data_IF_098027586741
#
_entry.id   IF_098027586741
#
_cell.length_a   1.000
_cell.length_b   1.000
_cell.length_c   1.000
_cell.angle_alpha   90.00
_cell.angle_beta   90.00
_cell.angle_gamma   90.00
#
_symmetry.space_group_name_H-M   'P 1'
#
loop_
_entity.id
_entity.type
_entity.pdbx_description
1 polymer ?
#
# COMPACT_ATOMS: atom_id res chain seq x y z
N UNK A 1 7.05 63.51 -22.39
CA UNK A 1 8.07 63.40 -20.96
C UNK A 1 7.30 62.68 -20.25
N UNK A 2 6.98 61.28 -20.01
CA UNK A 2 6.06 60.51 -19.31
C UNK A 2 6.76 60.16 -18.14
N UNK A 3 5.74 60.70 -16.66
CA UNK A 3 6.31 60.47 -15.61
C UNK A 3 6.85 58.72 -15.13
N UNK A 4 8.08 58.72 -14.55
CA UNK A 4 8.46 57.10 -14.09
C UNK A 4 6.80 56.68 -13.11
N UNK A 5 6.70 55.33 -13.54
CA UNK A 5 5.43 54.46 -13.07
C UNK A 5 6.25 54.00 -11.17
N UNK A 6 5.53 54.42 -10.24
CA UNK A 6 6.61 53.55 -9.11
C UNK A 6 6.62 52.21 -9.55
N UNK A 7 7.42 51.61 -9.41
CA UNK A 7 7.65 50.15 -9.28
C UNK A 7 7.52 49.82 -7.29
N UNK A 8 6.10 49.18 -6.79
CA UNK A 8 5.80 49.22 -6.23
C UNK A 8 6.57 47.62 -5.89
N UNK A 9 7.61 47.64 -4.74
CA UNK A 9 8.59 46.20 -4.28
C UNK A 9 7.53 45.18 -3.75
N UNK A 10 7.00 44.04 -4.49
CA UNK A 10 6.29 42.94 -4.03
C UNK A 10 6.60 43.06 -2.66
N UNK A 11 6.13 42.79 -1.15
CA UNK A 11 6.70 42.43 -0.18
C UNK A 11 6.47 41.61 0.02
N UNK A 12 7.05 41.21 1.36
CA UNK A 12 8.12 39.50 1.56
C UNK A 12 6.60 39.07 1.67
N UNK A 13 5.19 39.07 1.91
CA UNK A 13 4.37 38.14 1.78
C UNK A 13 3.73 37.79 0.69
N UNK A 14 4.11 38.43 -0.39
CA UNK A 14 3.65 38.00 -1.66
C UNK A 14 4.97 37.27 -2.33
N UNK A 15 5.91 37.25 -2.10
CA UNK A 15 7.08 36.17 -2.71
C UNK A 15 6.74 34.94 -1.92
N UNK A 16 6.63 34.71 -1.07
CA UNK A 16 6.07 33.31 0.38
C UNK A 16 4.75 32.60 -0.76
N UNK A 17 4.06 33.66 -0.72
CA UNK A 17 2.48 32.81 -1.64
C UNK A 17 3.45 32.10 -2.70
N UNK A 18 3.63 32.85 -3.76
CA UNK A 18 4.20 32.51 -5.50
C UNK A 18 4.96 31.11 -4.80
N UNK A 19 5.77 31.19 -3.98
CA UNK A 19 7.03 29.72 -3.66
C UNK A 19 5.93 28.54 -3.16
N UNK A 20 4.84 28.84 -2.49
CA UNK A 20 4.27 27.73 -1.78
C UNK A 20 3.20 27.21 -3.14
N UNK A 21 2.79 28.52 -3.82
CA UNK A 21 1.88 28.02 -5.24
C UNK A 21 2.72 27.52 -5.93
N UNK A 22 4.05 27.67 -6.68
CA UNK A 22 4.59 26.57 -6.98
C UNK A 22 5.01 25.17 -6.46
N UNK A 23 5.39 25.11 -4.68
CA UNK A 23 5.90 24.20 -4.68
C UNK A 23 4.31 22.70 -4.61
N UNK A 24 3.27 23.31 -4.27
CA UNK A 24 1.77 22.73 -4.52
C UNK A 24 1.64 22.16 -5.79
N UNK A 25 1.94 22.94 -6.93
CA UNK A 25 1.61 22.66 -8.19
C UNK A 25 2.23 21.43 -8.61
N UNK A 26 3.50 21.48 -8.39
CA UNK A 26 4.83 20.84 -7.92
C UNK A 26 4.82 19.23 -7.21
N UNK A 27 3.74 19.53 -6.36
CA UNK A 27 3.90 18.26 -5.15
C UNK A 27 2.60 17.23 -5.95
N UNK A 28 1.35 18.09 -6.69
CA UNK A 28 0.11 17.59 -7.19
C UNK A 28 0.70 17.07 -8.38
N UNK A 29 1.51 17.16 -8.87
CA UNK A 29 2.51 16.69 -10.52
C UNK A 29 3.41 15.19 -10.01
N UNK A 30 3.58 15.61 -8.80
CA UNK A 30 4.25 14.08 -7.99
C UNK A 30 3.31 13.17 -7.76
N UNK A 31 2.43 13.36 -7.31
CA UNK A 31 1.20 12.91 -6.88
C UNK A 31 0.85 11.75 -8.01
N UNK A 32 0.44 12.60 -9.21
CA UNK A 32 -0.39 12.01 -10.29
C UNK A 32 1.12 10.82 -10.86
N UNK A 33 2.35 11.60 -10.84
CA UNK A 33 3.14 10.42 -11.70
C UNK A 33 3.57 9.30 -10.56
N UNK A 34 3.34 9.49 -9.15
CA UNK A 34 3.41 8.54 -8.51
C UNK A 34 2.34 7.51 -8.99
N UNK A 35 0.94 7.97 -8.59
CA UNK A 35 0.10 7.25 -8.88
C UNK A 35 0.20 6.23 -10.32
N UNK A 36 0.34 7.43 -11.28
CA UNK A 36 0.42 6.19 -12.59
C UNK A 36 1.25 5.04 -12.78
N UNK A 37 2.73 5.77 -12.18
CA UNK A 37 3.87 4.70 -11.86
C UNK A 37 3.23 3.08 -10.70
N UNK A 38 2.78 3.65 -10.25
CA UNK A 38 1.51 2.34 -9.14
C UNK A 38 1.17 1.61 -9.88
N UNK A 39 0.49 2.19 -10.99
CA UNK A 39 -1.09 1.84 -11.38
C UNK A 39 -0.28 0.84 -12.49
N UNK A 40 1.02 1.26 -13.24
CA UNK A 40 1.61 0.73 -14.11
C UNK A 40 2.69 -0.53 -13.11
N UNK A 41 2.58 -1.14 -11.77
CA UNK A 41 3.28 -1.84 -11.05
C UNK A 41 4.67 -1.65 -10.78
N UNK A 42 5.14 -0.01 -11.24
CA UNK A 42 6.89 0.01 -10.93
C UNK A 42 6.31 0.70 -9.75
N UNK A 43 5.98 -0.13 -8.51
CA UNK A 43 6.44 0.75 -7.24
C UNK A 43 7.45 1.27 -6.70
N UNK A 44 8.73 0.81 -7.66
CA UNK A 44 9.90 1.74 -7.09
C UNK A 44 9.95 3.05 -7.83
N UNK A 45 9.37 3.25 -8.93
CA UNK A 45 8.98 4.56 -9.33
C UNK A 45 7.96 5.34 -8.58
N UNK A 46 7.06 4.42 -8.11
CA UNK A 46 5.96 5.68 -7.30
C UNK A 46 6.43 6.02 -5.68
N UNK A 47 7.15 4.74 -5.45
CA UNK A 47 7.83 5.34 -4.05
C UNK A 47 8.84 6.49 -4.27
N UNK A 48 9.49 6.62 -5.47
CA UNK A 48 10.30 7.66 -5.41
C UNK A 48 9.80 8.91 -6.06
N UNK A 49 8.57 8.75 -6.63
CA UNK A 49 7.65 10.06 -6.62
C UNK A 49 7.25 10.71 -6.09
N UNK A 50 6.47 10.14 -5.31
CA UNK A 50 6.28 10.13 -3.85
C UNK A 50 6.84 10.66 -2.61
N UNK A 51 8.07 10.21 -2.63
CA UNK A 51 9.10 10.58 -1.52
C UNK A 51 9.39 12.20 -1.79
N UNK A 52 9.87 12.69 -3.24
CA UNK A 52 10.43 13.90 -3.46
C UNK A 52 8.79 15.08 -3.12
N UNK A 53 7.79 14.56 -2.70
CA UNK A 53 6.85 15.20 -2.56
C UNK A 53 7.42 15.84 -0.74
N UNK A 54 8.07 15.01 -0.27
CA UNK A 54 8.93 15.40 1.13
C UNK A 54 9.78 16.39 0.99
N UNK A 55 10.76 16.50 -0.43
CA UNK A 55 11.68 17.95 -0.37
C UNK A 55 10.95 18.94 -0.94
N UNK A 56 9.87 18.60 -1.86
CA UNK A 56 9.40 19.96 -2.05
C UNK A 56 8.63 20.78 -1.19
N UNK A 57 7.50 20.28 -0.35
CA UNK A 57 6.70 20.85 0.36
C UNK A 57 7.33 21.08 2.06
N UNK A 58 7.34 22.53 1.99
CA UNK A 58 8.24 22.60 3.89
C UNK A 58 7.79 21.89 4.58
N UNK A 59 8.10 22.04 5.86
CA UNK A 59 7.55 20.82 6.65
C UNK A 59 7.21 22.28 8.16
N UNK A 60 5.55 22.29 7.92
CA UNK A 60 4.77 23.06 8.40
C UNK A 60 3.56 22.62 8.64
N UNK A 61 2.62 23.53 9.34
CA UNK A 61 0.97 23.20 9.69
C UNK A 61 0.40 23.09 8.58
N UNK A 62 0.78 23.79 7.76
CA UNK A 62 0.12 24.25 6.23
C UNK A 62 0.03 22.29 5.80
N UNK A 63 1.54 21.82 5.45
CA UNK A 63 1.66 21.15 4.37
C UNK A 63 1.58 19.41 5.04
N UNK A 64 1.57 19.21 6.74
CA UNK A 64 1.75 18.25 7.54
C UNK A 64 1.17 17.11 7.16
N UNK A 65 -0.51 17.40 6.91
CA UNK A 65 -0.87 16.23 6.51
C UNK A 65 -0.52 15.73 5.24
N UNK A 66 -0.16 16.56 4.47
CA UNK A 66 -0.06 15.96 3.07
C UNK A 66 1.51 15.50 2.61
N UNK A 67 2.19 15.71 3.91
CA UNK A 67 3.59 15.16 3.86
C UNK A 67 3.69 14.33 4.71
N UNK A 68 2.72 13.48 5.40
CA UNK A 68 2.81 12.68 6.35
C UNK A 68 1.76 11.42 5.40
N UNK A 69 1.04 11.43 4.19
CA UNK A 69 0.47 10.90 3.76
C UNK A 69 1.14 10.76 2.53
N UNK A 70 2.00 11.54 1.98
CA UNK A 70 3.32 10.97 0.91
C UNK A 70 4.25 9.97 1.44
N UNK A 71 4.38 10.47 2.82
CA UNK A 71 5.71 9.25 3.68
C UNK A 71 4.91 8.07 3.61
N UNK A 72 3.34 7.70 3.79
CA UNK A 72 2.66 6.67 4.22
C UNK A 72 2.79 6.11 2.62
N UNK A 73 2.49 6.34 1.95
CA UNK A 73 2.35 6.11 0.21
C UNK A 73 3.33 5.42 -0.05
N UNK A 74 4.64 6.16 0.16
CA UNK A 74 5.94 5.96 -0.75
C UNK A 74 6.98 4.56 0.26
N UNK A 75 6.13 4.99 1.85
CA UNK A 75 6.55 3.58 2.54
C UNK A 75 5.82 2.19 2.07
N UNK A 76 4.69 2.50 1.44
CA UNK A 76 4.07 0.68 1.07
C UNK A 76 4.25 0.86 -0.35
N UNK A 77 4.32 1.27 -1.24
CA UNK A 77 5.19 1.27 -1.96
C UNK A 77 6.81 0.80 -2.18
N UNK A 78 7.51 1.21 -1.67
CA UNK A 78 8.61 0.21 -1.08
C UNK A 78 8.91 -0.99 -0.46
N UNK A 79 7.57 -1.48 0.30
CA UNK A 79 7.12 -2.87 0.33
C UNK A 79 6.59 -3.16 -0.58
N UNK A 80 5.58 -3.36 -1.50
CA UNK A 80 5.32 -3.70 -2.74
C UNK A 80 6.03 -3.82 -3.86
N UNK A 81 7.28 -3.23 -3.86
CA UNK A 81 8.67 -3.35 -4.62
C UNK A 81 9.40 -4.63 -4.17
N UNK A 82 9.37 -4.56 -3.10
CA UNK A 82 10.04 -5.05 -2.32
C UNK A 82 9.94 -6.57 -2.39
N UNK A 83 7.95 -7.06 -2.10
CA UNK A 83 7.42 -8.54 -2.30
C UNK A 83 7.64 -8.48 -3.88
N UNK A 84 7.74 -8.14 -4.74
CA UNK A 84 6.84 -7.95 -6.07
C UNK A 84 8.76 -8.59 -6.29
N UNK A 85 9.96 -7.74 -6.45
CA UNK A 85 11.14 -8.30 -7.02
C UNK A 85 11.52 -9.67 -6.02
N UNK A 86 11.08 -9.78 -4.77
CA UNK A 86 11.78 -11.21 -4.14
C UNK A 86 10.60 -12.38 -4.39
N UNK A 87 9.30 -12.27 -5.25
CA UNK A 87 8.32 -13.09 -5.97
C UNK A 87 8.83 -13.51 -7.75
N UNK A 88 9.18 -12.55 -8.00
CA UNK A 88 9.86 -12.62 -9.04
C UNK A 88 11.51 -13.28 -9.41
N UNK A 89 11.95 -13.18 -8.38
CA UNK A 89 13.57 -13.65 -8.01
C UNK A 89 13.59 -15.57 -7.85
N UNK A 90 12.27 -15.75 -6.61
CA UNK A 90 12.47 -16.56 -6.15
C UNK A 90 12.92 -16.49 -4.32
N UNK A 91 13.55 -15.61 -4.10
CA UNK A 91 14.16 -15.64 -3.26
C UNK A 91 14.81 -13.79 -2.99
N UNK A 92 15.12 -13.73 -1.66
CA UNK A 92 15.40 -12.22 -1.26
C UNK A 92 17.24 -12.15 -1.87
N UNK A 93 17.33 -10.90 -2.33
CA UNK A 93 18.49 -10.74 -2.13
C UNK A 93 19.02 -8.86 -1.62
N UNK A 94 20.36 -8.62 -1.75
CA UNK A 94 20.42 -7.36 -1.22
C UNK A 94 20.07 -6.63 -1.78
N UNK A 95 19.73 -6.53 -3.06
CA UNK A 95 19.03 -5.45 -4.03
C UNK A 95 17.66 -5.05 -3.38
N UNK A 96 17.09 -6.07 -3.02
CA UNK A 96 15.63 -6.07 -2.22
C UNK A 96 15.64 -5.49 -1.48
N UNK A 97 16.35 -5.89 -0.75
CA UNK A 97 16.61 -5.36 0.65
C UNK A 97 16.92 -3.81 0.73
N UNK A 98 17.88 -3.40 0.02
CA UNK A 98 18.12 -2.22 -0.06
C UNK A 98 16.64 -1.43 -0.42
N UNK A 99 15.82 -1.87 -1.01
CA UNK A 99 13.97 -1.15 -1.17
C UNK A 99 13.53 -0.64 0.22
N UNK A 100 13.77 -1.56 1.20
CA UNK A 100 13.26 -1.49 2.49
C UNK A 100 14.39 -0.63 3.46
N UNK A 101 15.62 -0.45 3.42
CA UNK A 101 16.50 0.64 3.62
C UNK A 101 16.41 2.03 3.91
N UNK A 102 15.59 1.93 2.59
CA UNK A 102 15.32 3.36 2.06
C UNK A 102 14.42 3.92 2.11
N UNK A 103 13.12 2.77 2.65
CA UNK A 103 11.86 3.32 2.62
C UNK A 103 11.93 3.91 4.60
N UNK A 104 13.21 2.71 5.40
CA UNK A 104 12.98 3.22 6.34
C UNK A 104 14.24 4.69 6.75
N UNK A 105 15.17 5.00 5.50
CA UNK A 105 15.93 5.87 5.43
C UNK A 105 15.10 7.48 5.28
N UNK A 106 14.26 7.32 4.81
CA UNK A 106 13.00 8.16 4.28
C UNK A 106 12.26 8.60 5.36
N UNK A 107 11.46 7.16 6.41
CA UNK A 107 11.27 7.41 7.95
C UNK A 107 11.28 8.10 8.58
N UNK A 108 13.12 8.20 9.02
CA UNK A 108 13.57 8.72 10.12
C UNK A 108 14.07 9.99 9.50
N UNK A 109 14.22 10.28 8.40
CA UNK A 109 14.66 11.21 7.99
C UNK A 109 12.91 12.70 7.81
N UNK A 110 12.17 11.83 7.83
CA UNK A 110 10.88 12.48 8.11
C UNK A 110 10.65 12.96 9.69
N UNK A 111 10.53 11.44 10.16
CA UNK A 111 10.54 11.97 11.54
C UNK A 111 11.81 12.79 12.42
N UNK A 112 13.07 12.81 12.22
CA UNK A 112 13.41 14.17 12.21
C UNK A 112 13.84 15.28 12.02
N UNK A 113 12.81 15.92 11.07
CA UNK A 113 12.30 17.04 10.13
C UNK A 113 10.71 17.82 10.94
N UNK A 114 9.88 16.20 10.89
CA UNK A 114 8.99 16.46 12.22
C UNK A 114 8.82 17.19 13.29
N UNK A 115 9.92 16.02 14.15
CA UNK A 115 10.66 16.94 15.95
C UNK A 115 10.97 17.94 15.50
N UNK A 116 11.61 18.57 14.70
CA UNK A 116 12.33 19.25 14.60
C UNK A 116 11.43 20.60 14.36
N UNK A 117 10.55 20.92 13.95
CA UNK A 117 9.03 21.91 13.54
C UNK A 117 8.63 21.66 14.62
N UNK A 118 7.95 20.59 14.99
CA UNK A 118 6.80 20.75 15.83
C UNK A 118 6.82 20.30 17.29
N UNK A 119 7.61 19.88 17.53
CA UNK A 119 8.50 19.70 18.86
C UNK A 119 7.64 18.50 19.96
N UNK A 120 7.21 17.39 18.73
CA UNK A 120 6.17 16.05 19.58
C UNK A 120 6.77 14.98 18.42
N UNK A 121 6.46 13.56 18.66
CA UNK A 121 6.34 12.59 18.26
C UNK A 121 5.45 12.53 16.45
N UNK A 122 5.42 11.43 15.85
CA UNK A 122 4.93 11.79 14.82
C UNK A 122 3.44 10.77 14.95
N UNK A 123 2.74 10.57 13.97
CA UNK A 123 1.22 9.96 13.92
C UNK A 123 1.50 8.12 14.20
N UNK A 124 0.81 8.06 15.34
CA UNK A 124 0.68 6.16 15.59
C UNK A 124 1.13 5.43 13.82
N UNK A 125 0.72 6.36 12.66
CA UNK A 125 0.12 5.48 11.63
C UNK A 125 2.14 5.44 10.82
N UNK A 126 2.61 6.16 10.86
CA UNK A 126 4.10 6.72 10.90
C UNK A 126 4.39 5.74 12.26
N UNK A 127 4.41 5.25 12.49
CA UNK A 127 5.28 4.32 13.72
C UNK A 127 4.90 3.19 13.35
N UNK A 128 3.74 2.52 13.02
CA UNK A 128 2.96 1.31 12.48
C UNK A 128 4.09 1.26 11.28
N UNK A 129 3.82 1.80 10.42
CA UNK A 129 4.62 1.77 8.82
C UNK A 129 5.79 1.41 9.47
N UNK A 130 6.29 2.13 9.77
CA UNK A 130 7.84 1.85 10.55
C UNK A 130 8.50 0.82 10.83
N UNK A 131 7.66 0.24 11.68
CA UNK A 131 7.77 -0.99 13.05
C UNK A 131 7.97 -2.21 11.56
N UNK A 132 6.16 -2.15 10.66
CA UNK A 132 6.17 -3.37 9.79
C UNK A 132 7.66 -3.44 8.61
N UNK A 133 8.32 -1.94 8.19
CA UNK A 133 9.79 -1.93 7.34
C UNK A 133 10.39 -2.85 8.08
N UNK A 134 10.89 -2.29 9.48
CA UNK A 134 11.96 -2.68 10.04
C UNK A 134 11.96 -4.53 10.60
N UNK A 135 10.39 -5.03 10.89
CA UNK A 135 10.17 -6.75 10.75
C UNK A 135 10.40 -7.31 9.21
N UNK A 136 10.02 -6.45 8.53
CA UNK A 136 10.63 -6.97 6.83
C UNK A 136 11.95 -6.92 6.78
N UNK A 137 12.77 -6.02 7.53
CA UNK A 137 14.14 -6.26 7.58
C UNK A 137 14.48 -7.34 7.98
N UNK A 138 14.52 -7.33 8.94
CA UNK A 138 14.68 -8.97 10.15
C UNK A 138 14.38 -10.10 9.33
N UNK A 139 13.30 -10.21 8.63
CA UNK A 139 12.86 -11.46 8.58
C UNK A 139 13.70 -12.03 6.75
N UNK A 140 13.79 -10.80 6.56
CA UNK A 140 15.04 -11.03 5.23
C UNK A 140 16.38 -11.20 5.25
N UNK A 141 16.77 -10.76 6.22
CA UNK A 141 18.69 -10.95 6.90
C UNK A 141 18.38 -12.68 7.63
N UNK A 142 17.25 -13.04 7.70
CA UNK A 142 17.40 -14.89 8.25
C UNK A 142 16.98 -15.78 7.03
N UNK A 143 16.66 -14.96 6.26
CA UNK A 143 16.63 -15.83 4.86
C UNK A 143 17.83 -16.02 4.01
N UNK A 144 18.92 -15.12 4.12
CA UNK A 144 20.47 -14.80 3.43
C UNK A 144 21.06 -16.09 3.91
N UNK A 145 21.31 -16.01 5.81
CA UNK A 145 22.12 -16.79 6.23
C UNK A 145 21.75 -18.01 5.91
N UNK A 146 21.02 -18.99 5.71
CA UNK A 146 19.87 -19.99 5.50
C UNK A 146 20.69 -20.85 4.38
N UNK A 147 22.15 -20.13 3.81
CA UNK A 147 22.74 -20.90 2.50
C UNK A 147 23.21 -22.17 2.79
N UNK A 148 22.58 -23.71 2.46
CA UNK A 148 22.91 -24.81 3.35
C UNK A 148 25.04 -24.56 2.90
N UNK A 149 25.45 -24.70 3.65
CA UNK A 149 26.90 -25.39 3.59
C UNK A 149 26.73 -26.50 2.65
N UNK A 150 27.31 -26.78 1.67
CA UNK A 150 27.40 -28.28 0.84
C UNK A 150 27.44 -29.16 1.85
N UNK A 151 26.38 -29.79 2.09
CA UNK A 151 27.07 -31.10 3.22
C UNK A 151 27.50 -31.87 1.82
N UNK A 152 28.92 -32.15 2.17
CA UNK A 152 29.55 -33.45 1.56
C UNK A 152 28.49 -34.49 1.26
N UNK A 153 28.80 -35.11 0.17
CA UNK A 153 27.35 -36.36 0.11
C UNK A 153 28.14 -36.99 1.12
N UNK A 154 27.19 -37.50 1.56
CA UNK A 154 27.29 -38.70 2.54
C UNK A 154 28.03 -39.94 1.99
N UNK A 155 28.93 -40.30 2.63
CA UNK A 155 30.03 -41.60 2.07
C UNK A 155 28.89 -42.20 1.90
N UNK A 156 28.86 -43.10 1.13
CA UNK A 156 27.93 -44.12 0.88
C UNK A 156 28.09 -45.50 1.54
N UNK A 157 27.11 -45.51 2.90
CA UNK A 157 27.14 -46.60 3.78
C UNK A 157 26.01 -47.28 2.67
N UNK A 158 26.09 -48.66 2.83
CA UNK A 158 25.35 -49.83 2.38
C UNK A 158 23.84 -49.90 3.16
N UNK A 159 22.81 -50.01 2.00
CA UNK A 159 21.20 -49.78 2.73
C UNK A 159 20.74 -51.06 3.15
N UNK A 160 20.58 -50.86 4.38
CA UNK A 160 19.57 -52.28 5.70
C UNK A 160 18.66 -52.21 4.55
N UNK A 161 17.97 -52.95 3.91
CA UNK A 161 16.18 -53.49 4.03
C UNK A 161 15.50 -53.61 5.14
N UNK A 162 14.17 -52.38 4.86
CA UNK A 162 13.16 -52.97 5.70
C UNK A 162 13.41 -52.05 6.61
N UNK A 163 12.26 -50.78 6.56
CA UNK A 163 11.57 -50.50 7.75
C UNK A 163 10.01 -49.44 6.78
N UNK A 164 9.31 -50.33 7.06
CA UNK A 164 7.80 -49.85 6.58
C UNK A 164 7.35 -48.49 6.99
N UNK A 165 6.63 -47.57 6.43
CA UNK A 165 6.40 -46.50 5.91
C UNK A 165 4.82 -46.47 6.79
N UNK A 166 5.28 -45.54 7.89
CA UNK A 166 3.78 -44.76 8.34
C UNK A 166 3.27 -43.70 7.93
N UNK A 167 2.35 -43.29 6.93
CA UNK A 167 1.60 -42.52 6.03
C UNK A 167 1.55 -41.15 6.96
N UNK A 168 2.29 -40.54 7.19
CA UNK A 168 2.20 -38.92 8.36
C UNK A 168 0.96 -38.53 7.16
N UNK A 169 -0.27 -38.02 7.94
CA UNK A 169 -1.51 -37.29 7.30
C UNK A 169 -1.14 -35.94 7.60
N UNK A 170 -0.73 -35.13 6.55
CA UNK A 170 -0.05 -33.79 6.21
C UNK A 170 -1.47 -32.63 7.16
N UNK A 171 -1.18 -31.17 7.09
CA UNK A 171 -2.41 -31.01 7.69
C UNK A 171 -3.50 -30.46 6.50
N UNK A 172 -4.76 -30.50 7.14
CA UNK A 172 -5.42 -30.29 6.32
C UNK A 172 -6.24 -29.15 5.34
N UNK A 173 -5.86 -29.00 4.24
CA UNK A 173 -5.75 -27.59 3.82
C UNK A 173 -7.35 -26.38 3.76
N UNK A 174 -8.32 -27.41 4.52
CA UNK A 174 -9.89 -26.97 4.34
C UNK A 174 -10.04 -25.71 5.39
N UNK A 175 -8.34 -25.38 6.35
CA UNK A 175 -8.81 -23.69 7.04
C UNK A 175 -8.51 -22.87 6.53
N UNK A 176 -7.62 -22.79 5.09
CA UNK A 176 -7.34 -21.75 4.40
C UNK A 176 -8.29 -21.28 3.41
N UNK A 177 -9.48 -22.34 3.41
CA UNK A 177 -10.50 -21.78 2.05
C UNK A 177 -11.40 -20.90 2.55
N UNK A 178 -11.70 -21.50 4.00
CA UNK A 178 -12.80 -21.38 4.77
C UNK A 178 -12.13 -19.62 5.21
N UNK A 179 -10.83 -19.24 5.66
CA UNK A 179 -10.74 -18.31 6.19
C UNK A 179 -10.52 -17.08 4.70
N UNK A 180 -9.76 -17.59 3.45
CA UNK A 180 -10.03 -16.73 2.31
C UNK A 180 -11.43 -16.40 2.00
N UNK A 181 -12.11 -17.08 1.72
CA UNK A 181 -13.63 -17.06 1.70
C UNK A 181 -14.73 -15.78 2.44
N UNK A 182 -14.57 -16.33 4.03
CA UNK A 182 -15.03 -14.82 4.66
C UNK A 182 -14.48 -13.61 4.59
N UNK A 183 -13.44 -13.37 4.27
CA UNK A 183 -12.73 -12.16 4.21
C UNK A 183 -12.88 -11.73 2.45
N UNK A 184 -13.27 -12.08 1.34
CA UNK A 184 -14.12 -11.62 0.41
C UNK A 184 -15.51 -11.59 0.42
N UNK A 185 -16.18 -12.18 1.37
CA UNK A 185 -17.55 -11.79 1.72
C UNK A 185 -17.34 -10.44 2.20
N UNK A 186 -16.52 -10.10 3.52
CA UNK A 186 -16.45 -9.11 4.22
C UNK A 186 -15.69 -7.94 3.53
N UNK A 187 -15.05 -8.17 2.27
CA UNK A 187 -14.67 -7.28 1.70
C UNK A 187 -15.39 -6.57 0.49
N UNK A 188 -16.86 -7.36 -0.13
CA UNK A 188 -17.57 -7.30 -1.11
C UNK A 188 -18.62 -6.44 -0.16
N UNK A 189 -19.14 -6.60 0.85
CA UNK A 189 -19.55 -5.86 1.53
C UNK A 189 -19.28 -4.63 1.90
N UNK A 190 -18.20 -3.97 1.96
CA UNK A 190 -17.55 -2.53 2.30
C UNK A 190 -18.05 -1.72 1.23
N UNK A 191 -18.11 -2.53 -0.15
CA UNK A 191 -18.27 -1.48 -1.44
C UNK A 191 -19.23 -0.76 -1.22
N UNK A 192 -20.29 -0.90 -0.74
CA UNK A 192 -21.87 0.11 -0.29
C UNK A 192 -21.53 1.45 0.50
N UNK A 193 -20.56 1.41 1.22
CA UNK A 193 -19.87 2.58 1.61
C UNK A 193 -19.30 3.19 1.22
N UNK A 194 -18.10 2.84 0.44
CA UNK A 194 -17.62 3.46 -0.12
C UNK A 194 -18.75 4.12 -1.35
N UNK A 195 -19.45 3.96 -1.86
CA UNK A 195 -20.44 4.35 -2.67
C UNK A 195 -21.19 5.12 -2.14
N UNK A 196 -21.64 5.10 -1.00
CA UNK A 196 -21.82 5.86 0.15
C UNK A 196 -21.41 7.14 0.09
N UNK A 197 -20.19 6.63 0.85
CA UNK A 197 -19.35 8.25 0.97
C UNK A 197 -18.52 9.01 -0.19
N UNK A 198 -18.58 8.16 -1.30
CA UNK A 198 -18.73 9.00 -2.64
C UNK A 198 -19.63 10.08 -3.20
N UNK A 199 -21.32 9.62 -3.03
CA UNK A 199 -22.35 10.33 -2.77
C UNK A 199 -22.28 11.56 -1.98
N UNK A 200 -21.85 11.07 -0.80
CA UNK A 200 -21.60 12.21 0.37
C UNK A 200 -20.68 13.51 0.35
N UNK A 201 -20.13 12.99 -0.81
CA UNK A 201 -18.77 13.80 -0.98
C UNK A 201 -18.95 14.64 -2.09
N UNK A 202 -20.12 14.14 -3.08
CA UNK A 202 -20.36 14.99 -3.81
C UNK A 202 -21.30 16.40 -3.29
N UNK A 203 -22.12 16.04 -2.43
CA UNK A 203 -22.73 16.64 -1.76
C UNK A 203 -22.64 17.73 -0.53
N UNK A 204 -21.62 17.41 -0.49
CA UNK A 204 -20.45 17.89 0.45
C UNK A 204 -19.31 19.59 -0.40
N UNK A 205 -19.61 18.77 -1.42
CA UNK A 205 -18.70 20.02 -2.20
C UNK A 205 -19.73 20.81 -2.83
N UNK A 206 -21.27 20.27 -3.12
CA UNK A 206 -22.35 21.50 -3.43
C UNK A 206 -22.93 22.33 -2.37
N UNK A 207 -22.87 21.62 -1.09
CA UNK A 207 -23.27 22.66 0.34
C UNK A 207 -21.95 23.71 0.26
N UNK A 208 -20.27 23.21 0.24
CA UNK A 208 -19.15 24.24 0.73
C UNK A 208 -19.52 25.14 -0.31
N UNK A 209 -20.04 24.94 -1.79
CA UNK A 209 -19.67 25.71 -2.87
C UNK A 209 -21.16 27.24 -2.37
N UNK A 210 -22.38 26.44 -2.04
CA UNK A 210 -23.39 27.09 -1.55
C UNK A 210 -22.99 27.91 -0.73
N UNK A 211 -22.38 27.58 0.66
CA UNK A 211 -22.08 28.50 1.61
C UNK A 211 -21.38 29.68 1.72
N UNK A 212 -20.08 29.24 0.40
CA UNK A 212 -19.28 30.38 -0.06
C UNK A 212 -20.13 31.24 -0.62
N UNK A 213 -21.17 31.33 -1.60
CA UNK A 213 -21.47 32.06 -2.74
C UNK A 213 -22.59 32.81 -1.54
N UNK A 214 -23.15 32.42 -0.24
CA UNK A 214 -23.94 33.01 0.63
C UNK A 214 -22.77 34.00 1.64
N UNK A 215 -21.49 33.75 1.67
CA UNK A 215 -20.81 34.25 2.63
C UNK A 215 -20.87 33.69 3.92
N UNK A 216 -21.74 32.80 4.01
CA UNK A 216 -21.58 32.13 6.15
C UNK A 216 -20.65 31.88 6.22
N UNK A 217 -19.82 32.05 7.16
CA UNK A 217 -18.82 31.51 7.74
C UNK A 217 -18.62 30.04 8.57
N UNK A 218 -20.11 29.88 9.20
CA UNK A 218 -20.35 28.97 10.21
C UNK A 218 -20.57 27.80 9.59
N UNK A 219 -21.24 28.06 7.71
CA UNK A 219 -22.10 27.14 7.27
C UNK A 219 -20.46 26.27 6.44
N UNK A 220 -19.41 27.36 6.21
CA UNK A 220 -18.22 27.34 5.48
C UNK A 220 -17.38 26.18 6.32
N UNK A 221 -17.40 26.69 7.71
CA UNK A 221 -16.98 25.39 8.71
C UNK A 221 -17.22 24.50 8.81
N UNK A 222 -18.72 24.63 8.90
CA UNK A 222 -19.40 23.35 9.13
C UNK A 222 -19.24 21.90 8.19
N UNK A 223 -19.08 22.64 6.68
CA UNK A 223 -18.78 22.31 5.47
C UNK A 223 -17.76 21.53 5.23
N UNK A 224 -16.52 22.53 5.69
CA UNK A 224 -14.86 22.00 5.55
C UNK A 224 -14.95 20.82 6.87
N UNK A 225 -15.65 20.75 8.07
CA UNK A 225 -15.04 19.15 8.88
C UNK A 225 -16.13 17.95 8.45
N UNK A 226 -17.14 18.49 7.66
CA UNK A 226 -18.09 17.53 7.01
C UNK A 226 -16.64 16.70 6.05
N UNK A 227 -16.51 17.65 5.10
CA UNK A 227 -15.58 16.89 3.75
C UNK A 227 -14.13 16.22 4.47
N UNK A 228 -13.58 16.92 5.46
CA UNK A 228 -12.07 16.39 6.27
C UNK A 228 -12.66 14.94 6.78
N UNK A 229 -13.93 14.60 7.48
CA UNK A 229 -14.56 13.49 8.08
C UNK A 229 -14.93 12.87 6.55
N UNK A 230 -15.32 12.73 6.15
CA UNK A 230 -16.03 12.30 4.39
C UNK A 230 -14.32 11.78 3.73
N UNK A 231 -13.43 12.56 3.39
CA UNK A 231 -12.20 12.03 2.79
C UNK A 231 -11.61 11.27 3.79
N UNK A 232 -10.94 11.43 4.73
CA UNK A 232 -10.98 10.45 5.92
C UNK A 232 -11.28 8.69 5.86
N UNK A 233 -12.80 8.83 5.68
CA UNK A 233 -13.44 7.95 5.83
C UNK A 233 -13.41 6.87 4.39
N UNK A 234 -13.08 7.87 3.52
CA UNK A 234 -13.21 7.35 2.08
C UNK A 234 -11.80 6.97 1.88
N UNK A 235 -10.72 7.35 2.40
CA UNK A 235 -9.15 7.07 2.68
C UNK A 235 -8.88 5.73 3.48
N UNK A 236 -9.50 5.40 4.55
CA UNK A 236 -9.28 4.68 5.43
C UNK A 236 -10.14 3.32 4.74
N UNK A 237 -11.26 3.69 4.14
CA UNK A 237 -12.22 2.66 3.40
C UNK A 237 -11.40 1.73 2.31
N UNK A 238 -10.65 2.95 1.28
CA UNK A 238 -10.41 2.51 0.10
C UNK A 238 -8.81 1.23 0.58
N UNK A 239 -8.02 1.60 1.32
CA UNK A 239 -7.30 0.79 1.83
C UNK A 239 -7.55 -0.37 2.33
N UNK A 240 -8.19 -0.37 3.22
CA UNK A 240 -9.07 -1.94 4.16
C UNK A 240 -9.08 -2.86 3.02
N UNK A 241 -10.31 -2.29 2.00
CA UNK A 241 -10.61 -2.71 0.80
C UNK A 241 -8.98 -3.17 -0.49
N UNK A 242 -8.20 -2.65 -0.43
CA UNK A 242 -7.38 -2.94 -1.15
C UNK A 242 -6.28 -3.87 -0.32
N UNK A 243 -6.30 -3.78 0.89
CA UNK A 243 -5.62 -5.01 1.24
C UNK A 243 -6.46 -6.26 1.66
N UNK A 244 -7.67 -6.16 2.11
CA UNK A 244 -9.21 -7.26 1.51
C UNK A 244 -8.82 -8.12 0.57
N UNK A 245 -8.94 -7.45 -0.50
CA UNK A 245 -9.17 -7.85 -2.01
C UNK A 245 -8.06 -8.35 -2.36
N UNK A 246 -6.83 -7.97 -1.83
CA UNK A 246 -5.32 -8.55 -2.12
C UNK A 246 -4.68 -9.87 -1.58
N UNK A 247 -5.35 -9.68 -0.03
CA UNK A 247 -5.40 -10.47 1.16
C UNK A 247 -5.87 -11.61 0.87
N UNK A 248 -7.52 -11.25 0.24
CA UNK A 248 -8.18 -12.46 -0.13
C UNK A 248 -7.63 -13.05 -1.37
N UNK A 249 -7.88 -12.73 -2.31
CA UNK A 249 -7.06 -13.35 -3.84
C UNK A 249 -5.93 -13.74 -3.50
N UNK A 250 -5.30 -14.14 -2.51
CA UNK A 250 -3.58 -14.60 -2.62
C UNK A 250 -4.19 -15.60 -1.88
N UNK A 251 -5.11 -15.56 -0.44
CA UNK A 251 -5.42 -16.71 0.26
C UNK A 251 -6.31 -17.47 -0.71
N UNK A 252 -6.55 -17.46 -1.20
CA UNK A 252 -8.11 -18.30 -2.79
C UNK A 252 -6.92 -19.08 -3.14
N UNK A 253 -6.07 -18.06 -3.91
CA UNK A 253 -5.27 -18.75 -4.57
C UNK A 253 -3.93 -20.04 -4.61
N UNK A 254 -3.60 -19.49 -3.34
CA UNK A 254 -2.79 -20.64 -2.60
C UNK A 254 -3.92 -22.00 -2.29
N UNK A 255 -5.48 -21.50 -1.87
CA UNK A 255 -6.06 -22.99 -1.33
C UNK A 255 -6.49 -23.25 -2.37
N UNK A 256 -6.79 -22.82 -4.03
CA UNK A 256 -7.21 -23.54 -4.76
C UNK A 256 -5.96 -24.13 -5.30
N UNK A 257 -4.96 -23.46 -5.22
CA UNK A 257 -3.60 -24.17 -6.22
C UNK A 257 -2.95 -25.87 -5.40
N UNK A 258 -2.99 -25.95 -3.86
CA UNK A 258 -2.81 -26.67 -2.96
C UNK A 258 -4.36 -27.84 -3.44
N UNK A 259 -5.50 -27.68 -3.72
CA UNK A 259 -6.44 -28.64 -3.92
C UNK A 259 -6.84 -29.54 -5.51
N UNK A 260 -6.12 -28.47 -6.33
CA UNK A 260 -5.95 -28.72 -7.50
C UNK A 260 -5.09 -30.08 -7.80
N UNK A 261 -4.00 -30.13 -7.13
CA UNK A 261 -3.30 -31.55 -6.83
C UNK A 261 -4.01 -32.32 -6.53
N UNK A 262 -5.04 -32.61 -6.11
CA UNK A 262 -5.89 -33.83 -5.49
C UNK A 262 -7.10 -33.55 -6.37
N UNK A 263 -7.21 -32.94 -7.19
CA UNK A 263 -8.84 -33.19 -8.08
C UNK A 263 -8.36 -32.81 -9.57
N UNK A 264 -8.58 -34.80 -10.13
CA UNK A 264 -8.76 -34.36 -11.66
C UNK A 264 -9.70 -33.82 -12.24
N UNK A 265 -9.83 -32.94 -12.94
CA UNK A 265 -11.17 -32.29 -13.55
C UNK A 265 -10.39 -33.09 -15.07
N UNK A 266 -11.38 -33.73 -15.13
CA UNK A 266 -11.89 -34.75 -17.00
C UNK A 266 -12.95 -33.76 -17.47
N UNK A 267 -12.69 -33.43 -18.70
CA UNK A 267 -13.24 -33.40 -19.56
C UNK A 267 -14.20 -34.54 -19.91
N UNK A 268 -15.91 -33.99 -19.71
CA UNK A 268 -16.83 -35.05 -20.08
C UNK A 268 -17.60 -34.29 -20.70
N UNK A 269 -17.19 -35.42 -22.40
CA UNK A 269 -17.96 -34.44 -23.21
C UNK A 269 -19.12 -35.60 -23.71
N UNK A 270 -20.47 -35.68 -23.93
CA UNK A 270 -21.61 -36.25 -23.99
C UNK A 270 -22.47 -35.99 -24.49
N UNK A 271 -22.91 -36.83 -25.78
CA UNK A 271 -24.07 -36.29 -27.14
C UNK A 271 -24.66 -35.32 -26.91
N UNK A 272 -24.82 -34.69 -25.55
CA UNK A 272 -25.74 -33.53 -25.48
C UNK A 272 -25.22 -32.36 -24.41
N UNK A 273 -23.73 -32.69 -23.91
CA UNK A 273 -23.13 -31.64 -22.89
C UNK A 273 -21.55 -31.47 -23.42
N UNK A 274 -21.48 -30.35 -22.87
CA UNK A 274 -19.59 -30.54 -22.86
C UNK A 274 -19.60 -29.68 -21.21
N UNK A 275 -19.30 -30.55 -20.36
CA UNK A 275 -18.76 -29.93 -19.30
C UNK A 275 -17.34 -30.15 -18.14
N UNK A 276 -17.35 -29.93 -17.47
CA UNK A 276 -16.15 -30.31 -16.75
C UNK A 276 -16.80 -31.40 -14.91
N UNK A 277 -16.07 -32.75 -15.61
CA UNK A 277 -16.53 -33.36 -14.13
C UNK A 277 -15.58 -33.09 -13.06
N UNK A 278 -15.74 -32.75 -11.90
CA UNK A 278 -15.02 -32.78 -10.63
C UNK A 278 -14.72 -34.40 -9.63
N UNK A 279 -14.77 -34.74 -9.89
CA UNK A 279 -14.31 -35.86 -9.27
C UNK A 279 -13.09 -35.83 -8.40
N UNK A 280 -13.86 -36.43 -7.14
CA UNK A 280 -12.64 -35.96 -5.76
C UNK A 280 -12.94 -37.59 -5.03
N UNK A 281 -11.53 -38.14 -4.34
CA UNK A 281 -11.39 -39.13 -3.43
C UNK A 281 -10.97 -38.52 -2.00
N UNK A 282 -12.37 -38.91 -1.11
CA UNK A 282 -12.55 -38.31 -0.11
C UNK A 282 -12.00 -38.91 0.86
#
# INVERSE_FOLDING_TARGET
MGAPVPVMAAGPAEIDRNFQDGSRSSARALTEQGQASFDAGDYEGAASSWSKILDTLPENDLNREERENALLISLEAYKHAYRRKTAERGGTSEAEVALLRKGLALCDAYTKEFVRVHGGSVSPAVVESRVEVENMLADSGRTIETTPTPILPPTTTDPDPFTRTGIQRGPSGNGLIAAGSATIVVGLAMIPLVVVGAQRSKDADEDLKQAMDEGNMEAINQAEDRKSSATAMIISGSILLGVLTVGGSTMLGIGIRRRIRYTAFSPAIGPRFVGLSLQGRF
#
